data_IF_926258195782
#
_entry.id   IF_926258195782
#
_cell.length_a   1.000
_cell.length_b   1.000
_cell.length_c   1.000
_cell.angle_alpha   90.00
_cell.angle_beta   90.00
_cell.angle_gamma   90.00
#
_symmetry.space_group_name_H-M   'P 1'
#
loop_
_entity.id
_entity.type
_entity.pdbx_description
1 polymer ?
#
# COMPACT_ATOMS: atom_id res chain seq x y z
N UNK A 1 -1.84 4.95 -15.12
CA UNK A 1 -0.35 5.14 -14.61
C UNK A 1 -0.74 6.56 -13.32
N UNK A 2 -0.16 6.39 -12.47
CA UNK A 2 -0.51 6.69 -10.85
C UNK A 2 -0.36 8.44 -11.33
N UNK A 3 0.67 8.23 -11.70
CA UNK A 3 1.22 10.32 -11.94
C UNK A 3 -0.32 10.46 -12.59
N UNK A 4 -0.76 10.39 -13.60
CA UNK A 4 -1.79 11.05 -14.13
C UNK A 4 -2.82 11.09 -12.78
N UNK A 5 -3.57 10.23 -12.32
CA UNK A 5 -3.95 10.22 -11.13
C UNK A 5 -3.46 11.17 -10.25
N UNK A 6 -1.92 11.31 -9.84
CA UNK A 6 -1.87 12.57 -9.25
C UNK A 6 -1.87 13.92 -9.80
N UNK A 7 -2.13 14.14 -11.06
CA UNK A 7 -2.00 15.22 -11.76
C UNK A 7 -3.56 15.75 -12.02
N UNK A 8 -4.31 14.89 -12.16
CA UNK A 8 -5.90 15.20 -12.52
C UNK A 8 -6.56 14.88 -11.40
N UNK A 9 -6.49 13.96 -9.96
CA UNK A 9 -7.49 14.06 -8.74
C UNK A 9 -6.66 13.65 -7.75
N UNK A 10 -5.38 14.94 -7.22
CA UNK A 10 -5.16 14.40 -5.58
C UNK A 10 -5.65 14.54 -5.07
N UNK A 11 -6.80 14.15 -4.70
CA UNK A 11 -7.21 13.95 -3.59
C UNK A 11 -7.98 12.38 -3.53
N UNK A 12 -7.51 11.83 -4.72
CA UNK A 12 -7.66 10.04 -4.85
C UNK A 12 -6.15 9.39 -4.49
N UNK A 13 -5.48 10.68 -4.03
CA UNK A 13 -4.20 9.84 -3.52
C UNK A 13 -3.53 10.28 -1.95
N UNK A 14 -3.82 9.05 -1.39
CA UNK A 14 -3.07 9.07 0.20
C UNK A 14 -1.35 9.52 -0.04
N UNK A 15 -0.76 10.25 0.69
CA UNK A 15 0.79 10.18 0.32
C UNK A 15 1.11 9.79 2.01
N UNK A 16 1.47 9.10 2.68
CA UNK A 16 1.95 8.95 4.05
C UNK A 16 3.53 8.55 4.44
N UNK A 17 4.05 9.81 4.84
CA UNK A 17 5.89 9.40 5.25
C UNK A 17 5.80 8.64 6.53
N UNK A 18 6.96 7.72 6.19
CA UNK A 18 7.25 6.85 6.49
C UNK A 18 8.52 7.32 7.60
N UNK A 19 8.65 7.01 9.13
CA UNK A 19 9.61 7.06 9.85
C UNK A 19 10.87 5.81 9.37
N UNK A 20 11.79 6.36 8.90
CA UNK A 20 13.07 5.00 8.28
C UNK A 20 13.53 4.24 9.42
N UNK A 21 13.36 4.56 10.87
CA UNK A 21 13.67 4.34 12.12
C UNK A 21 12.62 3.54 12.97
N UNK A 22 11.62 4.09 12.93
CA UNK A 22 10.10 3.27 13.26
C UNK A 22 9.71 2.20 11.83
N UNK A 23 9.83 2.02 10.95
CA UNK A 23 9.36 1.32 9.83
C UNK A 23 7.68 1.10 9.75
N UNK A 24 7.14 0.54 9.11
CA UNK A 24 5.80 0.26 8.85
C UNK A 24 5.65 -0.90 10.03
N UNK A 25 4.52 -0.74 11.20
CA UNK A 25 4.04 -1.95 11.93
C UNK A 25 2.60 -2.19 11.18
N UNK A 26 1.62 -3.40 11.60
CA UNK A 26 0.61 -3.16 11.55
C UNK A 26 -0.63 -2.26 11.52
N UNK A 27 -0.19 -1.32 12.59
CA UNK A 27 -1.53 -0.63 13.19
C UNK A 27 -0.83 0.75 12.02
N UNK A 28 0.45 1.46 12.17
CA UNK A 28 0.03 1.91 10.75
C UNK A 28 -0.15 1.57 9.67
N UNK A 29 0.06 0.47 9.25
CA UNK A 29 -0.32 0.03 7.89
C UNK A 29 -1.86 -0.16 8.09
N UNK A 30 -2.26 -0.20 8.45
CA UNK A 30 -3.89 0.05 8.93
C UNK A 30 -4.41 1.69 8.68
N UNK A 31 -3.84 2.16 9.42
CA UNK A 31 -3.68 4.03 9.04
C UNK A 31 -3.46 4.18 7.66
N UNK A 32 -2.32 3.34 6.81
CA UNK A 32 -2.26 3.66 5.34
C UNK A 32 -3.57 3.55 4.87
N UNK A 33 -3.87 2.28 4.89
CA UNK A 33 -4.88 1.74 4.08
C UNK A 33 -6.49 2.51 4.14
N UNK A 34 -6.88 2.99 5.38
CA UNK A 34 -8.36 4.12 5.92
C UNK A 34 -7.95 5.18 4.81
N UNK A 35 -6.74 5.99 4.91
CA UNK A 35 -5.88 6.83 4.13
C UNK A 35 -6.66 6.83 2.74
N UNK A 36 -5.78 5.35 2.40
CA UNK A 36 -5.95 4.94 0.97
C UNK A 36 -7.64 5.00 0.40
N UNK A 37 -8.36 5.07 1.25
CA UNK A 37 -9.85 4.93 1.02
C UNK A 37 -10.36 3.54 0.52
N UNK A 38 -9.39 2.42 0.92
CA UNK A 38 -9.83 0.89 1.10
C UNK A 38 -11.08 0.98 1.50
N UNK A 39 -11.75 -0.10 0.55
CA UNK A 39 -13.10 -0.40 1.39
C UNK A 39 -13.47 -1.00 2.53
N UNK A 40 -14.27 -0.86 3.39
CA UNK A 40 -14.08 -1.00 4.56
C UNK A 40 -14.13 -2.13 5.48
N UNK A 41 -13.87 -3.45 4.76
CA UNK A 41 -14.20 -5.01 5.01
C UNK A 41 -12.48 -5.17 4.45
N UNK A 42 -11.64 -4.45 4.02
CA UNK A 42 -10.67 -4.67 3.88
C UNK A 42 -8.85 -4.52 4.56
N UNK A 43 -9.10 -3.33 5.46
CA UNK A 43 -8.11 -2.40 6.00
C UNK A 43 -7.27 -3.25 7.05
N UNK A 44 -7.56 -4.43 7.30
CA UNK A 44 -6.85 -5.72 7.99
C UNK A 44 -5.90 -6.34 6.98
N UNK A 45 -6.55 -6.77 5.96
CA UNK A 45 -6.14 -7.71 5.04
C UNK A 45 -4.93 -6.61 4.64
N UNK A 46 -5.61 -5.56 4.03
CA UNK A 46 -4.16 -4.64 3.52
C UNK A 46 -3.16 -4.39 3.99
N UNK A 47 -3.13 -3.80 5.27
CA UNK A 47 -2.15 -3.37 6.30
C UNK A 47 -1.26 -4.96 6.12
N UNK A 48 -1.73 -6.05 6.16
CA UNK A 48 -0.66 -7.21 5.97
C UNK A 48 0.37 -7.40 4.64
N UNK A 49 -0.69 -6.79 3.55
CA UNK A 49 -0.04 -6.52 2.47
C UNK A 49 0.84 -5.17 2.26
N UNK A 50 0.75 -4.30 2.93
CA UNK A 50 0.86 -2.82 2.95
C UNK A 50 2.70 -3.07 3.92
N UNK A 51 2.41 -3.60 5.15
CA UNK A 51 3.45 -4.23 5.56
C UNK A 51 4.56 -5.03 5.06
N UNK A 52 3.81 -6.17 4.33
CA UNK A 52 5.03 -6.87 3.73
C UNK A 52 6.06 -5.68 2.58
N UNK A 53 4.99 -5.37 1.79
CA UNK A 53 5.77 -4.50 0.60
C UNK A 53 6.41 -3.24 1.26
N UNK A 54 6.77 -2.67 2.89
CA UNK A 54 7.45 -1.99 3.13
C UNK A 54 8.93 -3.16 3.85
N UNK A 55 8.76 -4.62 4.14
CA UNK A 55 9.53 -5.44 4.45
C UNK A 55 10.61 -5.32 3.46
N UNK A 56 9.58 -5.86 2.12
CA UNK A 56 10.45 -5.82 0.90
C UNK A 56 11.26 -4.73 0.18
N UNK A 57 11.03 -3.49 0.31
CA UNK A 57 11.38 -2.75 0.28
C UNK A 57 12.53 -2.24 0.65
N UNK A 58 13.03 -2.59 2.23
CA UNK A 58 14.03 -2.43 3.21
C UNK A 58 15.01 -3.94 2.93
N UNK A 59 14.11 -4.61 2.47
CA UNK A 59 15.06 -6.26 2.69
C UNK A 59 15.80 -6.59 1.32
N UNK A 60 15.14 -5.76 0.36
CA UNK A 60 15.82 -5.75 -1.43
C UNK A 60 16.76 -4.68 -1.03
N UNK A 61 16.90 -3.96 -0.47
CA UNK A 61 17.87 -2.46 -0.90
C UNK A 61 17.05 -1.76 -2.22
N UNK A 62 15.63 -1.87 -2.39
CA UNK A 62 15.40 -1.05 -3.33
C UNK A 62 14.95 0.30 -2.97
N UNK A 63 14.83 0.61 -4.51
CA UNK A 63 14.50 2.15 -4.05
C UNK A 63 12.95 2.29 -5.02
N UNK A 64 12.11 1.63 -5.22
CA UNK A 64 10.52 1.73 -5.38
C UNK A 64 9.91 0.12 -5.56
N UNK A 65 8.90 -0.14 -4.77
CA UNK A 65 8.30 -1.35 -4.88
C UNK A 65 6.67 -0.76 -5.06
N UNK A 66 6.29 -1.32 -5.92
CA UNK A 66 4.91 -0.37 -6.65
C UNK A 66 4.17 -1.64 -7.19
N UNK A 67 3.03 -2.10 -6.54
CA UNK A 67 1.83 -2.99 -7.35
C UNK A 67 0.96 -2.18 -7.72
N UNK A 68 0.65 -2.82 -8.77
CA UNK A 68 -0.21 -2.27 -9.80
C UNK A 68 -0.97 -3.28 -11.11
N UNK A 69 -2.10 -4.01 -10.79
CA UNK A 69 -3.10 -3.84 -9.12
C UNK A 69 -2.93 -4.62 -7.97
N UNK A 70 -3.40 -3.94 -6.74
CA UNK A 70 -3.58 -4.61 -5.73
C UNK A 70 -5.18 -4.64 -5.54
N UNK A 71 -5.22 -6.29 -6.01
CA UNK A 71 -7.11 -6.66 -6.03
C UNK A 71 -7.05 -7.43 -4.81
N UNK A 72 -8.35 -6.81 -4.80
CA UNK A 72 -9.81 -7.64 -3.73
C UNK A 72 -10.28 -8.61 -4.46
N UNK A 73 -10.24 -10.11 -3.65
CA UNK A 73 -10.50 -11.16 -4.35
C UNK A 73 -12.32 -11.29 -3.80
N UNK A 74 -13.11 -12.24 -4.38
CA UNK A 74 -14.55 -12.12 -3.65
C UNK A 74 -14.19 -12.74 -2.14
N UNK A 75 -13.72 -13.42 -2.05
CA UNK A 75 -13.32 -13.99 -0.30
C UNK A 75 -12.70 -13.09 0.91
N UNK A 76 -12.48 -12.10 0.08
CA UNK A 76 -11.73 -10.29 0.77
C UNK A 76 -10.44 -10.58 1.26
N UNK A 77 -9.60 -10.95 0.42
CA UNK A 77 -8.02 -11.37 0.68
C UNK A 77 -7.75 -10.31 -0.25
N UNK A 78 -6.27 -10.22 -0.27
CA UNK A 78 -5.61 -8.75 -0.82
C UNK A 78 -4.43 -9.71 -1.29
N UNK A 79 -4.70 -9.63 -3.25
CA UNK A 79 -3.45 -10.18 -3.75
C UNK A 79 -2.86 -9.00 -4.24
N UNK A 80 -1.14 -8.93 -4.19
CA UNK A 80 -0.81 -8.24 -5.21
C UNK A 80 -0.35 -9.08 -6.69
N UNK A 81 -1.23 -8.81 -7.66
CA UNK A 81 -1.46 -9.40 -9.32
C UNK A 81 -0.08 -9.24 -9.79
N UNK A 82 0.25 -8.22 -10.04
CA UNK A 82 1.74 -7.11 -10.74
C UNK A 82 2.77 -6.49 -9.89
N UNK A 83 3.54 -6.43 -9.60
CA UNK A 83 4.39 -6.05 -8.96
C UNK A 83 6.01 -5.34 -9.83
N UNK A 84 6.70 -4.55 -9.63
CA UNK A 84 7.73 -3.59 -9.66
C UNK A 84 8.73 -3.31 -9.01
N UNK A 85 9.94 -3.36 -8.36
CA UNK A 85 10.90 -3.57 -8.00
C UNK A 85 12.23 -2.85 -8.08
#
# INVERSE_FOLDING_TARGET
>A
EIEEVAATKPERLAKVPVDAVKGVDLAFARSIAEQGHLPAEVPDAAAVTIQKLWEVFVGEDATLVEVNPLVRTPDDQILALDGKV
#
